data_IF_069280368602
#
_entry.id   IF_069280368602
#
_cell.length_a   1.000
_cell.length_b   1.000
_cell.length_c   1.000
_cell.angle_alpha   90.00
_cell.angle_beta   90.00
_cell.angle_gamma   90.00
#
_symmetry.space_group_name_H-M   'P 1'
#
loop_
_entity.id
_entity.type
_entity.pdbx_description
1 polymer ?
#
# COMPACT_ATOMS: atom_id res chain seq x y z
N UNK A 1 13.24 -18.61 7.76
CA UNK A 1 12.74 -17.58 8.16
C UNK A 1 12.15 -17.08 6.97
N UNK A 2 10.72 -16.97 8.17
CA UNK A 2 9.18 -16.63 7.33
C UNK A 2 9.02 -14.93 7.32
N UNK A 3 9.61 -14.72 8.38
CA UNK A 3 9.75 -12.85 8.44
C UNK A 3 10.04 -12.28 7.10
N UNK A 4 10.65 -12.38 6.79
CA UNK A 4 11.06 -10.89 5.44
C UNK A 4 9.88 -11.47 4.98
N UNK A 5 9.49 -12.22 4.23
CA UNK A 5 8.86 -12.68 3.27
C UNK A 5 7.45 -12.08 4.18
N UNK A 6 6.51 -12.11 4.93
CA UNK A 6 5.83 -11.63 5.60
C UNK A 6 5.74 -10.43 5.28
N UNK A 7 6.96 -9.53 6.02
CA UNK A 7 7.13 -8.27 6.12
C UNK A 7 7.11 -7.87 4.87
N UNK A 8 7.17 -8.38 3.81
CA UNK A 8 7.17 -7.39 2.63
C UNK A 8 6.10 -7.77 1.66
N UNK A 9 5.47 -8.72 2.42
CA UNK A 9 3.69 -8.73 1.92
C UNK A 9 2.64 -7.90 3.14
N UNK A 10 2.98 -7.37 4.38
CA UNK A 10 2.49 -6.38 5.23
C UNK A 10 3.02 -4.76 5.05
N UNK A 11 3.82 -4.63 3.67
CA UNK A 11 4.16 -3.49 3.51
C UNK A 11 4.75 -2.63 5.03
N UNK A 12 5.71 -3.42 6.05
CA UNK A 12 6.07 -3.31 7.24
C UNK A 12 7.77 -3.03 6.99
N UNK A 13 8.44 -2.13 7.29
CA UNK A 13 10.02 -2.57 7.75
C UNK A 13 9.69 -4.08 8.66
N UNK A 14 11.43 -4.57 7.98
CA UNK A 14 11.62 -5.71 8.33
C UNK A 14 11.99 -5.49 9.82
N UNK A 15 12.83 -4.59 10.86
CA UNK A 15 12.79 -4.34 11.93
C UNK A 15 11.53 -4.29 12.82
N UNK A 16 10.47 -4.03 12.22
CA UNK A 16 9.21 -3.66 12.64
C UNK A 16 8.24 -5.01 12.62
N UNK A 17 8.79 -5.80 11.98
CA UNK A 17 8.41 -7.15 11.56
C UNK A 17 8.60 -8.32 12.75
N UNK A 18 10.08 -7.61 12.95
CA UNK A 18 10.58 -8.44 14.24
C UNK A 18 10.43 -8.43 15.13
N UNK A 19 10.08 -6.91 15.50
CA UNK A 19 9.22 -6.09 16.49
C UNK A 19 8.13 -6.82 17.30
N UNK A 20 7.00 -6.73 16.02
CA UNK A 20 5.71 -7.84 16.22
C UNK A 20 5.69 -9.15 16.37
N UNK A 21 6.81 -9.66 15.57
CA UNK A 21 6.81 -11.13 16.28
C UNK A 21 7.89 -11.36 17.46
N UNK A 22 8.74 -10.70 18.13
CA UNK A 22 8.24 -10.84 19.59
C UNK A 22 7.28 -10.72 20.61
N UNK A 23 6.82 -9.69 20.03
CA UNK A 23 5.09 -9.59 20.84
C UNK A 23 4.17 -10.80 20.65
N UNK A 24 4.25 -10.95 19.19
CA UNK A 24 3.35 -12.39 18.96
C UNK A 24 3.91 -13.40 20.02
N UNK A 25 5.01 -13.79 20.23
CA UNK A 25 5.62 -14.84 20.46
C UNK A 25 5.02 -15.12 22.21
N UNK A 26 5.19 -13.87 22.71
CA UNK A 26 4.63 -12.89 24.18
C UNK A 26 3.74 -13.48 24.30
N UNK A 27 2.93 -13.41 23.48
CA UNK A 27 1.29 -13.45 23.93
C UNK A 27 0.68 -14.68 23.98
N UNK A 28 1.41 -15.73 22.86
CA UNK A 28 1.17 -16.88 22.49
C UNK A 28 1.88 -17.98 23.92
N UNK A 29 3.13 -17.35 24.30
CA UNK A 29 3.36 -17.91 25.06
C UNK A 29 2.57 -17.67 26.92
N UNK A 30 2.03 -16.65 26.65
CA UNK A 30 0.87 -16.20 28.08
C UNK A 30 -0.43 -17.32 27.94
N UNK A 31 -0.96 -17.03 26.47
CA UNK A 31 -2.06 -17.99 26.01
C UNK A 31 -2.16 -19.20 26.29
N UNK A 32 -0.96 -19.89 25.76
CA UNK A 32 -0.73 -21.25 25.57
C UNK A 32 -0.05 -22.30 27.28
N UNK A 33 0.39 -21.26 27.86
CA UNK A 33 1.12 -21.70 28.87
C UNK A 33 2.46 -22.85 28.65
N UNK A 34 2.43 -23.25 27.65
CA UNK A 34 3.60 -24.37 26.99
C UNK A 34 4.49 -23.45 25.97
N UNK A 35 5.49 -23.18 26.17
CA UNK A 35 6.11 -23.02 25.13
C UNK A 35 6.52 -24.11 24.19
N UNK A 36 7.05 -23.93 22.82
CA UNK A 36 6.99 -24.78 21.59
C UNK A 36 6.64 -25.68 21.33
N UNK A 37 5.08 -25.80 21.55
CA UNK A 37 4.06 -27.03 21.36
C UNK A 37 3.65 -26.65 19.73
N UNK A 38 2.72 -27.21 19.36
CA UNK A 38 2.20 -26.98 17.85
C UNK A 38 1.25 -26.09 18.44
N UNK A 39 0.41 -25.74 19.51
CA UNK A 39 -0.67 -24.49 19.28
C UNK A 39 -0.04 -23.61 19.88
N UNK A 40 1.43 -23.64 20.32
CA UNK A 40 1.49 -22.46 20.94
C UNK A 40 1.81 -21.52 19.25
N UNK A 41 2.73 -22.23 18.70
CA UNK A 41 3.04 -21.37 17.44
C UNK A 41 1.68 -21.37 16.30
N UNK A 42 0.84 -22.16 16.07
CA UNK A 42 -0.49 -21.85 15.75
C UNK A 42 -0.90 -20.21 16.02
N UNK A 43 -0.97 -20.77 17.68
CA UNK A 43 -1.74 -18.91 18.28
C UNK A 43 -0.15 -17.54 18.00
N UNK A 44 0.76 -17.87 18.10
CA UNK A 44 1.89 -17.05 17.61
C UNK A 44 1.82 -16.28 16.29
N UNK A 45 1.58 -17.44 15.51
CA UNK A 45 1.19 -16.81 13.77
C UNK A 45 -0.37 -15.87 13.97
N UNK A 46 -1.31 -16.54 14.56
CA UNK A 46 -2.66 -16.12 14.45
C UNK A 46 -2.54 -14.65 15.09
N UNK A 47 -1.58 -13.95 16.31
CA UNK A 47 -1.55 -13.00 16.62
C UNK A 47 -0.50 -11.97 16.14
N UNK A 48 0.34 -12.53 15.07
CA UNK A 48 1.24 -11.65 14.57
C UNK A 48 0.35 -11.08 13.25
N UNK A 49 -0.92 -12.35 12.63
CA UNK A 49 -1.37 -11.84 11.53
C UNK A 49 -2.61 -10.77 12.22
N UNK A 50 -3.33 -10.74 13.49
CA UNK A 50 -3.92 -9.44 13.77
C UNK A 50 -3.17 -8.41 13.86
N UNK A 51 -1.66 -8.42 14.15
CA UNK A 51 -0.80 -6.99 14.59
C UNK A 51 -0.76 -6.20 13.39
N UNK A 52 -0.36 -7.35 12.57
CA UNK A 52 0.18 -6.43 11.18
C UNK A 52 -1.06 -6.10 10.18
N UNK A 53 -2.73 -6.22 10.70
CA UNK A 53 -3.49 -5.96 10.37
C UNK A 53 -3.81 -4.91 10.75
N UNK A 54 -3.36 -4.43 12.52
CA UNK A 54 -4.09 -3.37 12.89
C UNK A 54 -2.83 -2.05 12.24
N UNK A 55 -1.48 -2.69 12.43
CA UNK A 55 -0.98 -1.89 11.76
C UNK A 55 -0.72 -1.33 10.21
N UNK A 56 -1.41 -2.33 9.23
CA UNK A 56 -1.73 -1.53 8.14
C UNK A 56 -2.75 -0.46 8.15
N UNK A 57 -3.77 -0.40 9.23
CA UNK A 57 -4.88 0.39 9.66
C UNK A 57 -4.35 1.53 10.32
N UNK A 58 -2.95 1.46 10.74
CA UNK A 58 -2.82 3.01 11.32
C UNK A 58 -1.84 3.32 10.60
N UNK A 59 -1.20 2.68 9.37
CA UNK A 59 -0.37 3.18 8.28
C UNK A 59 -0.91 4.03 7.53
N UNK A 60 -2.44 3.97 7.05
CA UNK A 60 -2.71 4.71 6.43
C UNK A 60 -4.08 5.57 7.05
N UNK A 61 -3.76 6.86 7.55
CA UNK A 61 -3.75 8.13 7.93
C UNK A 61 -5.79 8.06 7.30
N UNK A 62 -6.51 8.15 7.49
CA UNK A 62 -8.16 8.59 6.77
C UNK A 62 -7.58 9.79 6.25
N UNK A 63 -7.04 11.21 6.63
CA UNK A 63 -6.31 11.99 5.91
C UNK A 63 -5.59 11.91 4.47
N UNK A 64 -5.01 10.71 4.40
CA UNK A 64 -4.61 10.28 3.06
C UNK A 64 -5.21 9.84 1.88
N UNK A 65 -6.45 8.89 2.16
CA UNK A 65 -7.16 8.19 1.42
C UNK A 65 -7.91 9.39 0.45
N UNK A 66 -8.51 11.07 0.92
CA UNK A 66 -8.77 11.65 -0.49
C UNK A 66 -8.17 11.95 -1.27
N UNK A 67 -6.51 12.51 -0.74
CA UNK A 67 -5.43 12.78 -1.91
C UNK A 67 -4.72 11.31 -3.11
N UNK A 68 -4.57 10.17 -2.48
CA UNK A 68 -4.51 9.16 -2.90
C UNK A 68 -5.58 9.03 -4.25
N UNK A 69 -6.38 8.88 -3.34
CA UNK A 69 -8.06 8.67 -4.60
C UNK A 69 -7.90 9.79 -5.30
N UNK A 70 -7.61 10.84 -4.96
CA UNK A 70 -7.55 12.36 -5.95
C UNK A 70 -6.07 12.12 -6.91
N UNK A 71 -5.17 11.80 -7.00
CA UNK A 71 -4.00 11.11 -7.24
C UNK A 71 -4.34 10.11 -8.63
N UNK A 72 -5.35 8.95 -8.37
CA UNK A 72 -5.52 7.94 -9.36
C UNK A 72 -6.67 8.38 -9.83
N UNK A 73 -7.50 9.56 -9.75
CA UNK A 73 -8.08 10.26 -10.88
C UNK A 73 -6.87 11.06 -11.43
N UNK A 74 -6.12 12.11 -11.26
CA UNK A 74 -5.38 12.71 -11.87
C UNK A 74 -4.75 11.78 -12.66
N UNK A 75 -3.94 10.91 -12.78
CA UNK A 75 -3.46 9.95 -13.08
C UNK A 75 -4.21 9.36 -14.95
N UNK A 76 -5.06 9.08 -14.28
CA UNK A 76 -6.55 8.82 -15.13
C UNK A 76 -6.82 9.76 -16.17
N UNK A 77 -7.02 10.78 -15.76
CA UNK A 77 -7.51 11.96 -16.26
C UNK A 77 -6.20 12.66 -17.05
N UNK A 78 -4.74 12.33 -16.88
CA UNK A 78 -3.95 12.62 -17.83
C UNK A 78 -3.56 11.92 -18.69
N UNK A 79 -3.95 10.45 -19.32
CA UNK A 79 -3.95 9.52 -20.09
C UNK A 79 -5.37 9.90 -20.51
N UNK A 80 -6.26 10.61 -20.09
CA UNK A 80 -7.35 10.77 -21.05
C UNK A 80 -7.16 12.26 -21.86
N UNK A 81 -6.61 13.21 -21.10
CA UNK A 81 -6.21 13.88 -21.43
C UNK A 81 -5.01 14.11 -23.01
N UNK A 82 -4.23 13.42 -22.65
CA UNK A 82 -3.36 13.01 -24.09
C UNK A 82 -3.96 12.53 -24.54
N UNK A 83 -4.77 11.58 -24.68
CA UNK A 83 -6.11 10.50 -25.46
C UNK A 83 -6.90 12.12 -26.55
N UNK A 84 -7.58 12.77 -26.00
CA UNK A 84 -8.63 13.44 -26.76
C UNK A 84 -8.05 14.68 -27.27
N UNK A 85 -7.16 15.50 -25.90
CA UNK A 85 -6.81 16.93 -25.84
C UNK A 85 -5.72 17.44 -27.05
N UNK A 86 -4.53 16.36 -27.19
CA UNK A 86 -3.47 15.93 -27.85
C UNK A 86 -3.94 16.00 -29.79
N UNK A 87 -5.53 15.84 -30.05
CA UNK A 87 -5.79 15.69 -31.26
C UNK A 87 -6.87 17.40 -31.50
N UNK A 88 -7.05 17.56 -30.45
CA UNK A 88 -7.90 18.99 -31.04
C UNK A 88 -6.67 20.32 -30.78
N UNK A 89 -5.75 20.06 -30.09
CA UNK A 89 -4.50 20.81 -30.14
C UNK A 89 -3.87 21.30 -31.29
N UNK A 90 -3.44 19.98 -32.30
CA UNK A 90 -3.11 19.59 -33.09
C UNK A 90 -4.17 20.53 -34.23
N UNK A 91 -5.27 20.07 -34.47
CA UNK A 91 -6.65 20.98 -35.23
C UNK A 91 -6.44 22.13 -35.01
N UNK A 92 -6.42 23.14 -33.64
CA UNK A 92 -6.15 24.36 -34.01
C UNK A 92 -4.70 24.69 -33.81
N UNK A 93 -4.43 24.43 -34.99
CA UNK A 93 -2.68 25.07 -35.93
C UNK A 93 -3.48 26.30 -36.10
N UNK A 94 -3.21 27.60 -36.07
CA UNK A 94 -4.02 28.76 -36.17
C UNK A 94 -3.14 28.80 -37.49
N UNK A 95 -4.15 28.79 -38.69
CA UNK A 95 -4.03 29.22 -39.89
C UNK A 95 -3.25 30.60 -40.33
N UNK A 96 -1.90 30.56 -40.25
CA UNK A 96 -1.12 31.49 -40.86
C UNK A 96 -1.43 31.60 -42.23
N UNK A 97 -2.03 32.91 -42.15
CA UNK A 97 -2.31 34.36 -42.80
C UNK A 97 -2.05 33.46 -44.28
N UNK A 98 -2.64 33.35 -45.95
CA UNK A 98 -2.83 34.08 -46.64
C UNK A 98 -1.53 34.93 -46.93
N UNK A 99 -0.45 35.38 -47.97
CA UNK A 99 0.04 36.28 -48.23
C UNK A 99 -0.26 35.98 -50.16
N UNK A 100 -0.96 37.22 -50.34
CA UNK A 100 -1.05 37.21 -51.91
C UNK A 100 0.08 38.30 -52.33
N UNK A 101 0.60 38.36 -53.82
CA UNK A 101 1.81 38.77 -54.47
C UNK A 101 3.11 38.38 -54.05
#
# INVERSE_FOLDING_TARGET
MILPWLAGRAGVSDSRAEELWRVACREAALLTGERDSSPYWGMAQQILLALLEQERWQAYPLLVWPWLLMQGGLQRWSILTRRWLLPLLRACRPLQSGRPR
#
